data_IF_191045330567
#
_entry.id   IF_191045330567
#
_cell.length_a   1.000
_cell.length_b   1.000
_cell.length_c   1.000
_cell.angle_alpha   90.00
_cell.angle_beta   90.00
_cell.angle_gamma   90.00
#
_symmetry.space_group_name_H-M   'P 1'
#
loop_
_entity.id
_entity.type
_entity.pdbx_description
1 polymer ?
#
# COMPACT_ATOMS: atom_id res chain seq x y z
N UNK A 1 -16.52 3.48 2.66
CA UNK A 1 -17.12 2.19 1.85
C UNK A 1 -17.64 2.62 0.74
N UNK A 2 -18.89 3.62 0.59
CA UNK A 2 -19.07 4.08 -1.01
C UNK A 2 -18.27 4.39 -1.88
N UNK A 3 -18.51 5.85 -0.86
CA UNK A 3 -17.19 6.41 -1.92
C UNK A 3 -15.89 5.65 -2.47
N UNK A 4 -15.32 5.13 -1.66
CA UNK A 4 -14.22 3.81 -2.28
C UNK A 4 -14.76 2.80 -3.09
N UNK A 5 -16.36 2.38 -2.92
CA UNK A 5 -16.82 1.78 -4.07
C UNK A 5 -17.39 2.23 -5.52
N UNK A 6 -17.36 3.83 -5.57
CA UNK A 6 -17.94 4.52 -6.37
C UNK A 6 -16.56 4.25 -7.45
N UNK A 7 -15.53 4.74 -6.68
CA UNK A 7 -14.09 5.22 -6.99
C UNK A 7 -13.54 3.98 -7.92
N UNK A 8 -13.78 2.71 -7.39
CA UNK A 8 -13.07 1.78 -7.58
C UNK A 8 -14.22 0.47 -8.74
N UNK A 9 -15.14 0.60 -8.80
CA UNK A 9 -16.53 0.04 -9.57
C UNK A 9 -15.92 -0.19 -10.87
N UNK A 10 -14.87 0.26 -11.60
CA UNK A 10 -14.39 -0.18 -12.76
C UNK A 10 -13.19 -1.49 -13.00
N UNK A 11 -12.98 -1.74 -11.24
CA UNK A 11 -11.09 -1.81 -11.41
C UNK A 11 -11.47 -3.62 -11.48
N UNK A 12 -11.04 -3.95 -12.37
CA UNK A 12 -10.95 -5.66 -12.28
C UNK A 12 -10.28 -6.29 -11.07
N UNK A 13 -10.56 -7.53 -10.77
CA UNK A 13 -10.05 -8.21 -9.64
C UNK A 13 -10.15 -7.26 -8.57
N UNK A 14 -11.20 -5.85 -7.74
CA UNK A 14 -11.28 -5.91 -7.05
C UNK A 14 -12.94 -5.16 -6.38
N UNK A 15 -13.50 -5.73 -5.70
CA UNK A 15 -14.85 -5.16 -5.18
C UNK A 15 -14.82 -5.10 -3.82
N UNK A 16 -16.36 -3.68 -3.37
CA UNK A 16 -16.19 -3.47 -2.50
C UNK A 16 -17.87 -3.86 -1.90
N UNK A 17 -17.93 -4.74 -0.79
CA UNK A 17 -19.33 -5.20 -0.39
C UNK A 17 -20.37 -3.59 -0.77
N UNK A 18 -21.73 -3.78 -0.97
CA UNK A 18 -22.26 -3.37 -0.66
C UNK A 18 -22.77 -3.22 0.72
N UNK A 19 -23.26 -1.48 0.59
CA UNK A 19 -23.71 -1.08 2.06
C UNK A 19 -25.40 -0.75 2.15
N UNK A 20 -25.67 -1.42 2.71
CA UNK A 20 -27.78 -1.47 3.09
C UNK A 20 -27.69 -0.36 3.99
N UNK A 21 -28.15 0.83 3.32
CA UNK A 21 -28.31 2.58 4.22
C UNK A 21 -29.42 1.54 4.86
N UNK A 22 -30.47 0.95 4.82
CA UNK A 22 -31.93 1.13 5.62
C UNK A 22 -31.14 0.24 6.90
N UNK A 23 -30.12 -0.47 6.81
CA UNK A 23 -29.69 -1.16 7.93
C UNK A 23 -28.39 -0.47 8.69
N UNK A 24 -27.82 -0.06 8.14
CA UNK A 24 -27.10 1.38 8.92
C UNK A 24 -27.54 2.34 9.72
N UNK A 25 -26.64 2.65 11.22
CA UNK A 25 -26.76 3.96 11.78
C UNK A 25 -25.49 4.05 11.94
N UNK A 26 -25.61 5.21 13.00
CA UNK A 26 -24.35 6.04 13.69
C UNK A 26 -22.98 4.96 13.84
N UNK A 27 -23.54 3.54 14.47
CA UNK A 27 -22.67 2.96 15.35
C UNK A 27 -22.37 1.59 14.80
N UNK A 28 -23.77 0.78 13.64
CA UNK A 28 -23.66 -0.06 12.95
C UNK A 28 -23.41 0.07 11.34
N UNK A 29 -22.57 -0.48 10.91
CA UNK A 29 -22.49 -0.94 9.44
C UNK A 29 -23.33 -2.18 9.08
N UNK A 30 -23.86 -2.34 8.03
CA UNK A 30 -24.50 -3.36 7.29
C UNK A 30 -23.90 -3.32 5.86
N UNK A 31 -23.24 -4.82 5.32
CA UNK A 31 -23.04 -4.83 4.41
C UNK A 31 -23.30 -6.22 3.81
N UNK A 32 -23.16 -6.28 2.52
CA UNK A 32 -23.47 -8.06 2.20
C UNK A 32 -21.90 -8.71 2.47
N UNK A 33 -22.44 -10.26 3.10
CA UNK A 33 -21.68 -10.89 3.36
C UNK A 33 -20.51 -11.45 2.44
N UNK A 34 -19.54 -11.38 3.06
CA UNK A 34 -18.58 -11.75 1.84
C UNK A 34 -17.92 -13.37 1.53
N UNK A 35 -18.55 -13.70 0.47
CA UNK A 35 -18.29 -15.43 0.39
C UNK A 35 -16.65 -15.49 -0.35
N UNK A 36 -15.86 -16.11 0.52
CA UNK A 36 -14.63 -16.30 0.11
C UNK A 36 -13.78 -16.95 1.19
N UNK A 37 -12.50 -16.19 1.25
CA UNK A 37 -11.12 -17.03 2.01
C UNK A 37 -11.09 -15.55 2.44
N UNK A 38 -10.37 -15.62 3.86
CA UNK A 38 -9.11 -14.25 4.30
C UNK A 38 -8.25 -14.55 3.51
N UNK A 39 -7.34 -13.60 3.56
CA UNK A 39 -5.78 -13.84 2.82
C UNK A 39 -5.08 -14.21 4.27
N UNK A 40 -4.82 -14.41 5.39
CA UNK A 40 -4.70 -15.16 6.17
C UNK A 40 -4.75 -16.58 6.31
N UNK A 41 -5.87 -17.45 5.50
CA UNK A 41 -6.10 -18.35 5.93
C UNK A 41 -5.31 -19.13 4.78
N UNK A 42 -4.57 -19.53 4.72
CA UNK A 42 -2.91 -19.35 3.62
C UNK A 42 -2.92 -20.99 3.23
N UNK A 43 -3.71 -21.91 3.90
CA UNK A 43 -4.08 -23.73 4.04
C UNK A 43 -5.06 -23.63 2.77
N UNK A 44 -6.14 -23.10 3.18
CA UNK A 44 -7.17 -22.80 2.44
C UNK A 44 -7.22 -21.90 1.05
N UNK A 45 -6.56 -21.15 1.16
CA UNK A 45 -5.82 -20.51 -0.39
C UNK A 45 -5.29 -21.48 -1.39
N UNK A 46 -4.13 -22.07 -0.51
CA UNK A 46 -3.43 -23.47 -0.99
C UNK A 46 -4.49 -24.24 -1.69
N UNK A 47 -5.26 -25.29 -0.25
CA UNK A 47 -6.74 -25.74 -1.40
C UNK A 47 -7.11 -25.31 -2.43
N UNK A 48 -7.54 -24.28 -2.47
CA UNK A 48 -8.49 -23.27 -3.46
C UNK A 48 -7.85 -23.22 -4.70
N UNK A 49 -6.43 -23.62 -4.89
CA UNK A 49 -5.37 -22.98 -5.76
C UNK A 49 -5.16 -21.73 -6.32
N UNK A 50 -5.31 -20.91 -5.19
CA UNK A 50 -4.87 -19.41 -4.95
C UNK A 50 -3.56 -19.04 -5.19
N UNK A 51 -3.01 -18.32 -5.99
CA UNK A 51 -1.64 -18.26 -6.26
C UNK A 51 -1.69 -16.39 -5.55
N UNK A 52 -0.87 -16.89 -4.21
CA UNK A 52 -1.20 -16.09 -3.30
C UNK A 52 0.04 -14.77 -3.45
N UNK A 53 1.38 -15.09 -4.17
CA UNK A 53 2.01 -13.87 -4.84
C UNK A 53 1.39 -13.15 -5.78
N UNK A 54 0.58 -13.72 -6.59
CA UNK A 54 -0.36 -12.89 -7.55
C UNK A 54 -1.16 -11.76 -6.41
N UNK A 55 -1.76 -12.52 -5.63
CA UNK A 55 -2.60 -11.78 -4.70
C UNK A 55 -1.88 -10.78 -3.97
N UNK A 56 -0.95 -10.78 -3.42
CA UNK A 56 -0.10 -9.81 -3.01
C UNK A 56 0.44 -8.87 -3.95
N UNK A 57 0.86 -9.38 -4.99
CA UNK A 57 1.03 -8.26 -6.51
C UNK A 57 0.10 -7.22 -6.80
N UNK A 58 -1.15 -7.67 -6.64
CA UNK A 58 -2.53 -7.00 -7.07
C UNK A 58 -2.93 -6.22 -6.08
N UNK A 59 -2.66 -6.16 -4.38
CA UNK A 59 -2.87 -5.61 -3.38
C UNK A 59 -2.56 -4.85 -3.49
N UNK A 60 -0.76 -4.70 -3.71
CA UNK A 60 -0.04 -3.46 -3.86
C UNK A 60 -0.63 -2.37 -5.21
N UNK A 61 -0.71 -3.43 -5.93
CA UNK A 61 -1.07 -2.38 -7.22
C UNK A 61 -2.54 -2.12 -7.19
N UNK A 62 -3.18 -2.29 -6.51
CA UNK A 62 -4.77 -2.07 -5.83
C UNK A 62 -4.43 -0.65 -5.44
N UNK A 63 -3.97 -0.82 -4.40
CA UNK A 63 -3.55 0.16 -3.38
C UNK A 63 -2.61 1.56 -3.85
N UNK A 64 -2.28 1.16 -4.64
CA UNK A 64 -1.07 2.29 -5.51
C UNK A 64 -1.54 3.07 -6.70
N UNK A 65 -2.73 2.41 -6.84
CA UNK A 65 -4.33 3.07 -7.93
C UNK A 65 -4.97 3.71 -7.14
N UNK A 66 -5.38 3.35 -6.22
CA UNK A 66 -6.45 4.09 -5.76
C UNK A 66 -5.65 5.73 -4.86
N UNK A 67 -4.61 4.96 -4.45
CA UNK A 67 -3.60 6.44 -3.75
C UNK A 67 -3.52 7.65 -4.71
N UNK A 68 -3.39 6.81 -5.95
CA UNK A 68 -2.83 7.89 -6.81
C UNK A 68 -3.51 8.64 -7.85
N UNK A 69 -4.14 7.71 -8.26
CA UNK A 69 -5.50 7.90 -9.12
C UNK A 69 -6.86 8.69 -8.45
N UNK A 70 -7.13 8.25 -7.63
CA UNK A 70 -8.39 8.81 -7.03
C UNK A 70 -8.09 9.41 -5.55
N UNK A 71 -6.91 9.24 -5.32
CA UNK A 71 -6.48 9.80 -3.88
C UNK A 71 -7.44 9.50 -2.92
N UNK A 72 -7.97 8.16 -2.49
CA UNK A 72 -8.71 7.51 -1.86
C UNK A 72 -8.45 6.42 -1.61
N UNK A 73 -7.97 6.07 -0.12
CA UNK A 73 -7.79 4.33 -0.36
C UNK A 73 -7.71 3.92 1.07
N UNK A 74 -7.63 2.35 1.09
CA UNK A 74 -8.13 1.86 2.20
C UNK A 74 -6.58 1.81 3.08
N UNK A 75 -6.38 2.78 4.52
CA UNK A 75 -5.25 2.57 4.87
C UNK A 75 -5.46 1.69 6.15
N UNK A 76 -5.85 0.61 6.00
CA UNK A 76 -5.62 -0.65 7.07
C UNK A 76 -6.06 -1.85 6.81
N UNK A 77 -5.49 -2.27 5.28
CA UNK A 77 -5.41 -3.44 4.61
C UNK A 77 -4.31 -4.54 5.18
N UNK A 78 -4.83 -4.99 6.88
CA UNK A 78 -4.15 -5.82 7.26
C UNK A 78 -5.15 -7.59 6.87
N UNK A 79 -4.56 -8.62 7.00
CA UNK A 79 -4.85 -9.25 6.74
C UNK A 79 -6.14 -9.81 7.02
N UNK A 80 -6.36 -9.98 8.33
CA UNK A 80 -7.82 -10.07 8.47
C UNK A 80 -8.98 -9.03 7.68
N UNK A 81 -8.63 -7.79 7.31
CA UNK A 81 -9.42 -7.31 6.71
C UNK A 81 -9.46 -7.42 5.17
N UNK A 82 -8.85 -8.63 4.55
CA UNK A 82 -8.95 -8.43 2.95
C UNK A 82 -9.35 -10.16 3.11
N UNK A 83 -10.10 -10.38 2.21
CA UNK A 83 -11.04 -11.85 1.64
C UNK A 83 -10.42 -11.54 -0.11
N UNK A 84 -10.48 -13.13 -0.45
CA UNK A 84 -10.50 -13.29 -1.79
C UNK A 84 -11.90 -13.88 -2.43
N UNK A 85 -12.81 -13.47 -2.98
CA UNK A 85 -14.21 -14.16 -3.17
C UNK A 85 -13.94 -14.82 -4.20
N UNK A 86 -15.01 -16.27 -4.41
CA UNK A 86 -15.24 -17.26 -5.23
C UNK A 86 -14.82 -16.73 -6.81
N UNK A 87 -14.86 -15.56 -6.78
CA UNK A 87 -14.46 -15.21 -8.20
C UNK A 87 -12.82 -14.91 -8.48
N UNK A 88 -12.00 -14.59 -7.79
CA UNK A 88 -11.05 -14.76 -6.95
C UNK A 88 -10.62 -13.16 -6.92
N UNK A 89 -11.95 -12.39 -6.65
CA UNK A 89 -11.91 -10.64 -6.39
C UNK A 89 -11.10 -10.17 -5.16
N UNK A 90 -10.09 -9.42 -4.79
CA UNK A 90 -9.58 -8.45 -3.66
C UNK A 90 -10.89 -8.21 -3.07
N UNK A 91 -11.46 -8.33 -1.49
CA UNK A 91 -12.67 -7.48 -0.86
C UNK A 91 -12.51 -7.18 -0.07
N UNK A 92 -12.01 -5.91 0.36
CA UNK A 92 -11.82 -5.43 1.52
C UNK A 92 -13.35 -5.16 2.36
N UNK A 93 -13.18 -5.39 3.66
CA UNK A 93 -14.10 -6.00 4.39
C UNK A 93 -14.49 -4.19 5.63
N UNK A 94 -13.20 -3.98 5.89
CA UNK A 94 -13.45 -3.30 6.98
C UNK A 94 -12.54 -1.82 6.89
N UNK A 95 -14.01 -0.76 6.82
CA UNK A 95 -13.35 0.61 6.49
C UNK A 95 -13.34 1.78 7.39
N UNK A 96 -12.97 1.22 8.26
CA UNK A 96 -13.06 2.25 9.81
C UNK A 96 -11.61 2.96 9.65
N UNK A 97 -10.81 3.07 8.79
CA UNK A 97 -9.44 3.65 8.42
C UNK A 97 -9.08 3.75 6.86
N UNK A 98 -9.63 5.19 6.32
CA UNK A 98 -9.37 5.78 5.38
C UNK A 98 -8.16 6.83 5.10
N UNK A 99 -7.41 6.67 4.08
CA UNK A 99 -6.73 7.29 3.25
C UNK A 99 -6.90 8.33 2.24
N UNK A 100 -6.48 9.97 2.67
CA UNK A 100 -6.97 10.68 1.92
C UNK A 100 -5.84 12.08 1.18
N UNK A 101 -5.35 11.90 0.39
CA UNK A 101 -4.70 12.57 -0.33
C UNK A 101 -4.96 13.51 -1.41
N UNK A 102 -5.26 14.86 -1.08
CA UNK A 102 -5.32 16.01 -2.20
C UNK A 102 -4.26 15.82 -3.78
N UNK A 103 -4.77 16.70 -4.34
CA UNK A 103 -3.87 16.68 -5.87
C UNK A 103 -2.53 16.79 -6.18
N UNK A 104 -2.12 17.98 -4.90
CA UNK A 104 -0.83 18.05 -4.82
C UNK A 104 0.06 16.74 -3.82
N UNK A 105 -0.87 16.18 -3.45
CA UNK A 105 0.09 15.09 -2.15
C UNK A 105 -0.11 13.87 -3.49
N UNK A 106 -0.91 13.84 -4.26
CA UNK A 106 -1.28 12.63 -5.21
C UNK A 106 -0.13 13.20 -6.40
N UNK A 107 0.42 14.31 -6.47
CA UNK A 107 1.02 14.57 -7.60
C UNK A 107 2.76 14.62 -7.63
N UNK A 108 2.87 15.00 -5.84
CA UNK A 108 3.87 14.35 -5.33
C UNK A 108 4.28 12.35 -5.20
N UNK A 109 3.57 11.69 -4.97
CA UNK A 109 3.40 10.36 -4.78
C UNK A 109 3.99 9.47 -6.17
N UNK A 110 3.23 10.62 -7.20
CA UNK A 110 3.11 9.81 -8.30
C UNK A 110 4.78 10.06 -8.62
N UNK A 111 5.02 11.42 -8.88
CA UNK A 111 6.83 11.64 -9.12
C UNK A 111 7.33 10.92 -8.05
N UNK A 112 7.66 10.52 -6.96
CA UNK A 112 8.55 9.65 -6.14
C UNK A 112 8.47 8.22 -6.32
N UNK A 113 7.07 7.71 -7.08
CA UNK A 113 7.44 6.38 -7.41
C UNK A 113 7.99 6.05 -8.94
N UNK A 114 7.56 7.22 -10.22
CA UNK A 114 7.59 7.16 -11.39
C UNK A 114 9.59 7.33 -10.95
N UNK A 115 10.21 8.19 -10.40
CA UNK A 115 12.09 8.57 -9.90
C UNK A 115 12.81 7.24 -9.58
N UNK A 116 11.89 6.72 -8.21
CA UNK A 116 12.13 5.40 -8.11
C UNK A 116 12.39 4.04 -9.56
N UNK A 117 11.14 3.98 -10.05
CA UNK A 117 11.12 3.47 -11.00
C UNK A 117 11.91 3.42 -12.30
N UNK A 118 12.65 4.81 -12.22
CA UNK A 118 13.52 5.25 -13.50
C UNK A 118 14.75 5.31 -12.61
N UNK A 119 15.15 5.01 -11.66
CA UNK A 119 16.13 4.72 -10.73
C UNK A 119 16.63 6.22 -10.88
N UNK A 120 16.16 7.38 -10.71
CA UNK A 120 16.26 8.65 -10.87
C UNK A 120 16.07 9.45 -9.37
N UNK A 121 17.18 8.95 -8.64
CA UNK A 121 17.42 9.06 -6.77
C UNK A 121 17.34 10.56 -6.80
N UNK A 122 18.16 11.35 -7.48
CA UNK A 122 18.38 12.77 -7.40
C UNK A 122 16.69 13.20 -7.86
N UNK A 123 16.11 13.26 -8.85
CA UNK A 123 14.36 13.93 -8.71
C UNK A 123 13.87 12.91 -7.40
N UNK A 124 13.93 12.30 -7.37
CA UNK A 124 12.86 11.60 -6.14
C UNK A 124 13.21 12.51 -5.06
N UNK A 125 14.61 12.77 -4.49
CA UNK A 125 14.93 13.64 -3.86
C UNK A 125 14.40 15.38 -3.69
N UNK A 126 15.05 15.58 -4.90
CA UNK A 126 13.97 17.34 -4.87
C UNK A 126 12.35 16.90 -4.69
N UNK A 127 11.84 16.18 -4.84
CA UNK A 127 10.54 16.19 -4.86
C UNK A 127 10.08 15.97 -3.65
N UNK A 128 11.01 15.30 -2.97
CA UNK A 128 10.78 15.29 -1.29
C UNK A 128 11.27 16.57 -0.63
N UNK A 129 11.85 17.39 -0.99
CA UNK A 129 12.02 18.57 -0.33
C UNK A 129 10.99 19.55 -1.11
N UNK A 130 10.72 19.58 -2.23
CA UNK A 130 9.46 20.26 -2.84
C UNK A 130 8.47 20.00 -2.19
N UNK A 131 7.74 18.98 -1.61
CA UNK A 131 6.68 18.50 -0.90
C UNK A 131 6.83 18.67 0.50
N UNK A 132 8.08 19.51 1.14
CA UNK A 132 7.84 19.82 2.55
C UNK A 132 8.41 18.49 3.31
N UNK A 133 8.87 17.12 2.17
CA UNK A 133 8.73 15.92 3.42
C UNK A 133 10.00 16.07 4.25
N UNK A 134 11.23 16.72 3.89
CA UNK A 134 12.80 16.72 4.18
C UNK A 134 12.78 18.46 5.32
N UNK A 135 13.28 19.19 5.76
CA UNK A 135 13.97 20.15 5.95
C UNK A 135 14.84 20.81 4.31
N UNK A 136 14.37 22.21 4.94
CA UNK A 136 15.13 22.66 3.18
C UNK A 136 16.50 22.63 3.18
N UNK A 137 17.20 22.42 4.81
CA UNK A 137 18.40 22.63 4.74
C UNK A 137 19.57 21.25 3.90
N UNK A 138 18.72 20.62 3.71
CA UNK A 138 18.94 18.79 3.36
C UNK A 138 19.72 18.54 2.08
N UNK A 139 21.17 18.29 2.14
CA UNK A 139 21.48 18.33 0.74
C UNK A 139 20.84 17.50 0.11
N UNK A 140 20.50 17.56 -1.41
CA UNK A 140 20.08 17.00 -2.49
C UNK A 140 20.74 15.52 -3.15
N UNK A 141 21.98 16.14 -2.98
CA UNK A 141 23.10 14.50 -3.46
C UNK A 141 23.05 13.42 -2.10
N UNK A 142 22.94 14.28 -0.44
CA UNK A 142 22.74 13.41 0.13
C UNK A 142 21.72 13.14 0.46
N UNK A 143 20.43 12.61 0.56
CA UNK A 143 19.25 12.36 0.29
C UNK A 143 18.96 11.31 -0.78
N UNK A 144 19.46 11.83 -2.18
CA UNK A 144 19.49 11.12 -3.17
C UNK A 144 20.37 9.58 -3.14
N UNK A 145 21.79 10.14 -3.03
CA UNK A 145 22.57 8.67 -2.45
C UNK A 145 21.66 7.93 -1.20
N UNK A 146 21.25 8.58 -0.01
CA UNK A 146 19.88 7.33 1.38
C UNK A 146 19.21 6.79 0.20
N UNK A 147 18.14 7.54 -0.58
CA UNK A 147 17.54 6.60 -1.11
C UNK A 147 17.53 5.56 -2.27
N UNK A 148 18.98 5.89 -2.97
CA UNK A 148 19.68 4.94 -3.68
C UNK A 148 20.25 3.39 -3.26
N UNK A 149 20.72 3.97 -1.72
CA UNK A 149 21.08 2.74 -1.05
C UNK A 149 19.62 1.74 -0.25
N UNK A 150 18.83 2.26 -0.43
CA UNK A 150 17.28 1.67 -0.49
C UNK A 150 16.78 0.59 -1.76
N UNK A 151 16.92 1.86 -2.47
CA UNK A 151 16.01 1.46 -4.11
C UNK A 151 17.19 0.67 -4.90
N UNK A 152 18.21 0.77 -5.33
CA UNK A 152 19.32 -0.14 -5.62
C UNK A 152 18.93 -1.37 -5.54
N UNK A 153 19.05 -2.24 -4.28
CA UNK A 153 18.98 -3.73 -3.59
C UNK A 153 17.74 -4.25 -4.35
N UNK A 154 16.53 -3.43 -4.36
CA UNK A 154 15.03 -4.10 -4.47
C UNK A 154 15.18 -4.24 -6.33
N UNK A 155 15.83 -3.28 -6.90
CA UNK A 155 16.06 -3.72 -8.56
C UNK A 155 16.78 -4.73 -9.08
N UNK A 156 17.62 -4.94 -8.24
CA UNK A 156 18.37 -6.58 -8.83
C UNK A 156 18.26 -7.73 -8.01
N UNK A 157 17.33 -7.75 -7.09
CA UNK A 157 16.79 -9.14 -6.71
C UNK A 157 15.59 -9.72 -6.76
N UNK A 158 15.38 -11.08 -6.72
CA UNK A 158 14.10 -12.01 -6.79
C UNK A 158 13.21 -11.28 -5.49
N UNK A 159 11.67 -10.86 -5.72
CA UNK A 159 10.72 -10.14 -4.53
C UNK A 159 11.18 -11.51 -3.62
N UNK A 160 11.33 -12.42 -3.23
CA UNK A 160 11.59 -13.44 -2.47
C UNK A 160 13.27 -13.25 -1.32
N UNK A 161 13.69 -12.64 -2.51
CA UNK A 161 15.21 -12.36 -1.51
C UNK A 161 15.33 -11.29 -0.90
N UNK A 162 14.08 -10.27 -0.83
CA UNK A 162 13.94 -9.06 -0.47
C UNK A 162 13.56 -9.29 1.02
N UNK A 163 14.33 -8.93 1.97
CA UNK A 163 14.05 -8.55 3.44
C UNK A 163 13.12 -7.94 3.53
N UNK A 164 11.84 -7.81 3.70
CA UNK A 164 11.17 -6.46 4.01
C UNK A 164 11.32 -5.78 5.46
N UNK A 165 11.84 -6.09 6.43
CA UNK A 165 12.23 -5.94 7.66
C UNK A 165 13.73 -4.91 7.44
N UNK A 166 14.47 -5.72 6.43
CA UNK A 166 15.70 -5.04 6.09
C UNK A 166 15.22 -3.72 5.47
N UNK A 167 14.45 -3.86 4.65
CA UNK A 167 13.80 -2.18 4.08
C UNK A 167 13.50 -1.42 4.72
N UNK A 168 12.42 -2.12 5.41
CA UNK A 168 11.96 -0.82 6.44
C UNK A 168 12.68 -0.82 7.33
N UNK A 169 14.40 -1.19 7.83
CA UNK A 169 14.85 -0.67 8.94
C UNK A 169 15.35 0.54 8.20
N UNK A 170 16.26 -0.11 7.03
CA UNK A 170 16.71 1.13 6.02
C UNK A 170 15.61 2.18 5.87
N UNK A 171 14.44 2.57 5.74
CA UNK A 171 13.36 3.36 5.65
C UNK A 171 13.41 4.04 7.03
N UNK A 172 13.27 3.81 7.95
CA UNK A 172 13.30 4.28 9.03
C UNK A 172 14.46 4.60 9.34
N UNK A 173 15.93 4.60 9.41
CA UNK A 173 17.21 5.19 9.42
C UNK A 173 17.23 6.53 8.50
N UNK A 174 16.99 6.11 7.15
CA UNK A 174 16.80 6.84 6.24
C UNK A 174 15.60 8.25 6.73
N UNK A 175 14.67 8.10 7.00
CA UNK A 175 13.65 8.76 7.85
C UNK A 175 14.20 9.86 9.16
N UNK A 176 15.05 9.06 9.76
CA UNK A 176 15.39 9.08 11.02
C UNK A 176 16.98 10.30 11.08
N UNK A 177 17.56 9.84 9.76
CA UNK A 177 18.53 10.72 9.73
C UNK A 177 18.27 11.98 9.29
N UNK A 178 17.41 12.03 8.15
CA UNK A 178 16.59 13.35 7.29
C UNK A 178 16.01 14.11 8.11
N UNK A 179 15.79 13.41 9.61
CA UNK A 179 14.25 14.31 10.18
C UNK A 179 13.09 14.24 9.05
N UNK A 180 13.14 12.98 8.53
CA UNK A 180 11.99 13.60 7.60
C UNK A 180 10.08 13.34 8.46
N UNK A 181 10.05 14.41 7.93
CA UNK A 181 8.23 14.92 8.17
C UNK A 181 7.30 13.64 7.93
N UNK A 182 7.14 13.15 8.63
CA UNK A 182 5.43 12.18 8.05
C UNK A 182 4.65 12.77 8.02
N UNK A 183 4.13 12.93 7.37
CA UNK A 183 2.70 13.11 7.00
C UNK A 183 1.47 12.10 7.63
N UNK A 184 0.71 12.20 8.12
CA UNK A 184 -0.12 10.82 8.70
C UNK A 184 -0.72 10.39 7.52
N UNK A 185 -1.20 10.70 6.30
CA UNK A 185 -1.46 9.84 5.23
C UNK A 185 -0.50 9.04 5.00
N UNK A 186 0.83 9.88 5.22
CA UNK A 186 1.68 9.01 4.35
C UNK A 186 2.40 7.50 5.36
N UNK A 187 2.71 7.84 6.48
CA UNK A 187 2.43 6.81 7.24
C UNK A 187 1.30 5.83 6.98
N UNK A 188 0.18 5.92 6.84
CA UNK A 188 -0.68 5.16 6.82
C UNK A 188 -0.63 4.11 5.40
N UNK A 189 -0.22 4.87 4.51
CA UNK A 189 1.06 3.64 3.27
C UNK A 189 1.68 3.27 3.55
N UNK A 190 2.87 3.62 4.66
CA UNK A 190 4.41 2.87 4.80
C UNK A 190 3.66 1.76 5.87
N UNK A 191 2.55 1.87 6.51
CA UNK A 191 1.76 0.47 7.83
C UNK A 191 0.68 -0.29 6.57
N UNK A 192 0.79 0.21 5.59
CA UNK A 192 -0.10 -0.84 4.51
C UNK A 192 1.32 -1.60 3.89
N UNK A 193 2.10 -1.03 3.37
CA UNK A 193 3.49 -1.52 2.03
C UNK A 193 4.26 -2.56 3.33
N UNK A 194 4.60 -2.41 5.06
CA UNK A 194 4.66 -2.95 6.07
C UNK A 194 3.89 -4.68 5.73
N UNK A 195 2.42 -4.56 6.08
CA UNK A 195 1.65 -5.19 5.82
C UNK A 195 1.72 -6.02 5.38
N UNK A 196 1.74 -5.89 3.91
CA UNK A 196 1.65 -6.69 2.66
C UNK A 196 3.52 -6.99 2.36
N UNK A 197 4.11 -6.51 2.48
CA UNK A 197 5.48 -7.01 2.62
C UNK A 197 5.84 -8.41 3.73
N UNK A 198 5.25 -8.39 4.67
CA UNK A 198 5.27 -9.40 5.82
C UNK A 198 4.10 -10.76 5.74
N UNK A 199 3.30 -10.91 4.86
CA UNK A 199 2.06 -11.93 3.91
C UNK A 199 3.23 -12.65 4.19
N UNK A 200 2.79 -13.86 5.16
CA UNK A 200 3.67 -15.11 4.98
C UNK A 200 4.17 -15.39 3.29
N UNK A 201 5.03 -15.23 3.14
CA UNK A 201 5.98 -16.19 1.71
C UNK A 201 5.93 -17.57 2.65
N UNK A 202 5.73 -18.20 2.67
CA UNK A 202 5.83 -19.48 3.38
C UNK A 202 7.23 -19.97 3.54
N UNK A 203 8.07 -19.46 4.52
CA UNK A 203 9.32 -20.23 5.24
C UNK A 203 8.39 -21.49 5.80
N UNK A 204 8.65 -22.65 4.41
CA UNK A 204 9.14 -23.75 5.20
C UNK A 204 10.63 -23.85 5.65
N UNK A 205 11.02 -24.59 7.00
CA UNK A 205 12.13 -24.70 7.26
C UNK A 205 12.07 -26.14 6.29
#
# INVERSE_FOLDING_TARGET
ANEYSENTKNDSGFQVPRIYWNFTSENVMTLDWVEGVSIRETEELEKRNIDTKKIASDIIQHFLRHAVRDGFFHADMHQGNIFINNSGQIVPIDFGIMGRLDDLSKKFLAEILYGFIKRDYKKVAEVHLAAGLVPKEVPVDDLAQALRSIGEPIFGQSIKDISGGKLLKQLFDVTEKFNMQTQPQLLMLQTVSYTHLTLPTIHRV
#
